data_IF_825355875485
#
_entry.id   IF_825355875485
#
_cell.length_a   1.000
_cell.length_b   1.000
_cell.length_c   1.000
_cell.angle_alpha   90.00
_cell.angle_beta   90.00
_cell.angle_gamma   90.00
#
_symmetry.space_group_name_H-M   'P 1'
#
loop_
_entity.id
_entity.type
_entity.pdbx_description
1 polymer ?
#
# COMPACT_ATOMS: atom_id res chain seq x y z
N UNK A 1 -22.52 6.32 -30.71
CA UNK A 1 -22.31 6.88 -29.88
C UNK A 1 -21.38 8.51 -29.66
N UNK A 2 -21.44 9.05 -28.63
CA UNK A 2 -21.16 10.42 -28.63
C UNK A 2 -19.56 10.63 -28.13
N UNK A 3 -18.48 10.40 -29.08
CA UNK A 3 -17.55 10.84 -28.65
C UNK A 3 -17.08 11.80 -27.34
N UNK A 4 -16.03 11.32 -26.17
CA UNK A 4 -16.16 12.49 -25.65
C UNK A 4 -15.14 13.86 -26.16
N UNK A 5 -15.46 15.11 -25.85
CA UNK A 5 -15.31 16.42 -25.99
C UNK A 5 -13.74 16.47 -25.39
N UNK A 6 -13.39 17.44 -26.14
CA UNK A 6 -11.31 17.76 -25.40
C UNK A 6 -11.99 18.33 -24.23
N UNK A 7 -13.35 19.01 -23.37
CA UNK A 7 -13.24 19.53 -22.01
C UNK A 7 -13.88 18.23 -21.43
N UNK A 8 -14.63 17.20 -21.63
CA UNK A 8 -15.02 16.22 -20.79
C UNK A 8 -13.47 15.43 -20.84
N UNK A 9 -12.36 15.07 -21.80
CA UNK A 9 -11.57 14.44 -21.51
C UNK A 9 -10.57 15.21 -20.78
N UNK A 10 -10.28 16.81 -20.87
CA UNK A 10 -9.48 17.11 -19.34
C UNK A 10 -9.83 17.53 -17.87
N UNK A 11 -11.43 17.35 -18.47
CA UNK A 11 -12.30 17.29 -16.98
C UNK A 11 -11.37 15.92 -16.79
N UNK A 12 -11.45 14.65 -17.13
CA UNK A 12 -11.33 13.83 -16.48
C UNK A 12 -9.90 13.25 -16.31
N UNK A 13 -9.15 13.77 -16.78
CA UNK A 13 -7.67 14.02 -16.49
C UNK A 13 -7.12 14.49 -15.23
N UNK A 14 -7.82 15.98 -15.16
CA UNK A 14 -8.13 16.16 -14.09
C UNK A 14 -8.48 15.79 -12.76
N UNK A 15 -9.63 14.88 -12.84
CA UNK A 15 -9.90 14.22 -12.17
C UNK A 15 -8.65 12.99 -11.93
N UNK A 16 -8.20 12.14 -12.51
CA UNK A 16 -7.24 11.46 -12.64
C UNK A 16 -6.37 12.31 -11.62
N UNK A 17 -5.71 13.34 -12.06
CA UNK A 17 -4.06 13.92 -11.25
C UNK A 17 -4.53 13.79 -10.08
N UNK A 18 -5.63 14.62 -9.59
CA UNK A 18 -6.19 14.28 -7.77
C UNK A 18 -5.97 13.07 -7.35
N UNK A 19 -6.47 12.05 -8.11
CA UNK A 19 -6.74 10.99 -7.61
C UNK A 19 -4.86 10.41 -7.35
N UNK A 20 -4.07 10.86 -8.14
CA UNK A 20 -2.78 10.54 -8.47
C UNK A 20 -2.52 11.47 -7.43
N UNK A 21 -2.27 12.36 -7.03
CA UNK A 21 -1.94 13.37 -5.90
C UNK A 21 -1.94 13.02 -4.31
N UNK A 22 -3.87 12.03 -4.66
CA UNK A 22 -3.67 11.32 -3.65
C UNK A 22 -2.97 10.31 -2.84
N UNK A 23 -2.82 9.28 -4.17
CA UNK A 23 -1.67 7.63 -3.92
C UNK A 23 -0.54 8.58 -3.39
N UNK A 24 0.03 9.23 -4.42
CA UNK A 24 1.22 10.11 -3.93
C UNK A 24 1.44 10.44 -2.21
N UNK A 25 -0.12 11.07 -1.89
CA UNK A 25 0.36 11.47 -0.48
C UNK A 25 0.13 10.37 0.68
N UNK A 26 -0.56 9.34 0.18
CA UNK A 26 -0.65 8.05 1.03
C UNK A 26 0.80 7.61 1.30
N UNK A 27 1.28 7.09 -0.50
CA UNK A 27 2.96 6.23 -0.10
C UNK A 27 3.76 7.37 1.09
N UNK A 28 3.89 8.87 0.80
CA UNK A 28 4.13 9.67 1.52
C UNK A 28 4.23 9.29 2.88
N UNK A 29 2.50 9.35 3.64
CA UNK A 29 2.32 9.06 4.56
C UNK A 29 2.52 7.84 4.97
N UNK A 30 2.72 7.17 4.30
CA UNK A 30 2.92 5.14 5.07
C UNK A 30 4.71 5.64 5.48
N UNK A 31 4.91 6.00 4.44
CA UNK A 31 6.64 5.89 4.67
C UNK A 31 6.88 6.92 5.92
N UNK A 32 6.26 7.83 6.38
CA UNK A 32 5.98 8.39 7.90
C UNK A 32 6.27 7.28 9.13
N UNK A 33 5.04 6.86 8.43
CA UNK A 33 4.48 6.13 9.82
C UNK A 33 5.19 4.84 9.56
N UNK A 34 5.56 4.02 8.68
CA UNK A 34 6.77 2.42 8.92
C UNK A 34 8.06 3.38 9.47
N UNK A 35 8.67 4.61 9.02
CA UNK A 35 9.60 4.86 9.43
C UNK A 35 9.70 5.11 10.76
N UNK A 36 8.40 5.89 11.44
CA UNK A 36 8.88 6.04 13.15
C UNK A 36 8.51 4.69 13.53
N UNK A 37 7.05 3.71 12.95
CA UNK A 37 7.13 2.57 14.11
C UNK A 37 8.82 1.91 13.91
N UNK A 38 9.54 1.68 13.05
CA UNK A 38 10.80 1.15 12.91
C UNK A 38 11.79 1.90 13.90
N UNK A 39 11.78 2.88 14.35
CA UNK A 39 12.35 3.85 15.18
C UNK A 39 12.12 3.54 16.30
N UNK A 40 10.46 3.56 16.99
CA UNK A 40 10.45 3.00 17.84
C UNK A 40 10.50 1.76 18.67
N UNK A 41 10.49 1.01 17.54
CA UNK A 41 11.07 -0.59 17.57
C UNK A 41 12.44 -0.67 18.17
N UNK A 42 12.98 -0.06 17.91
CA UNK A 42 14.49 -0.03 17.79
C UNK A 42 14.68 0.35 19.24
N UNK A 43 14.06 1.77 19.38
CA UNK A 43 14.21 2.11 20.48
C UNK A 43 13.81 1.34 22.11
N UNK A 44 12.88 0.53 21.85
CA UNK A 44 12.26 -0.53 22.77
C UNK A 44 13.32 -1.11 22.49
N UNK A 45 13.70 -1.71 21.76
CA UNK A 45 14.51 -3.58 21.53
C UNK A 45 15.85 -2.78 21.81
N UNK A 46 16.51 -1.85 21.80
CA UNK A 46 17.77 -1.07 22.53
C UNK A 46 17.60 -1.33 23.96
N UNK A 47 16.35 -0.85 24.68
CA UNK A 47 16.34 -0.82 26.08
C UNK A 47 16.54 -2.09 27.00
N UNK A 48 16.04 -3.02 26.40
CA UNK A 48 15.84 -4.52 27.08
C UNK A 48 17.39 -5.27 27.33
N UNK A 49 18.53 -4.62 26.61
CA UNK A 49 19.85 -5.23 26.56
C UNK A 49 19.84 -7.12 27.16
N UNK A 50 18.84 -7.28 25.71
CA UNK A 50 18.77 -8.30 25.56
C UNK A 50 19.61 -9.07 24.60
N UNK A 51 20.85 -10.30 24.87
CA UNK A 51 22.03 -10.65 24.20
C UNK A 51 21.80 -11.25 22.86
N UNK A 52 22.24 -10.46 21.79
CA UNK A 52 22.40 -10.82 20.22
C UNK A 52 21.78 -11.81 20.17
N UNK A 53 22.38 -13.11 20.60
CA UNK A 53 22.30 -14.48 20.10
C UNK A 53 20.76 -15.04 20.38
N UNK A 54 20.67 -14.25 21.52
CA UNK A 54 18.85 -14.64 22.55
C UNK A 54 18.33 -14.01 21.54
N UNK A 55 18.27 -12.69 21.52
CA UNK A 55 17.46 -11.90 20.75
C UNK A 55 16.00 -12.53 19.63
N UNK A 56 15.09 -11.63 20.12
CA UNK A 56 13.47 -11.79 19.81
C UNK A 56 12.83 -11.11 20.53
N UNK A 57 11.61 -10.36 19.71
CA UNK A 57 10.58 -9.78 20.29
C UNK A 57 10.22 -10.59 21.15
N UNK A 58 9.43 -12.10 21.11
CA UNK A 58 9.31 -12.88 22.13
C UNK A 58 10.28 -13.65 23.29
N UNK A 59 11.47 -13.09 23.36
CA UNK A 59 11.97 -13.62 24.62
C UNK A 59 11.92 -12.73 25.39
N UNK A 60 11.15 -11.75 25.35
CA UNK A 60 10.77 -10.62 26.90
C UNK A 60 9.24 -10.53 26.56
N UNK A 61 8.47 -10.52 27.26
CA UNK A 61 7.10 -10.24 27.23
C UNK A 61 6.49 -8.95 27.61
N UNK A 62 7.31 -7.95 28.45
CA UNK A 62 6.83 -6.79 28.07
C UNK A 62 7.67 -5.96 26.64
N UNK A 63 9.09 -6.67 26.18
CA UNK A 63 9.61 -6.00 24.97
C UNK A 63 8.22 -6.55 23.59
N UNK A 64 7.74 -7.70 23.68
CA UNK A 64 6.43 -8.27 22.98
C UNK A 64 5.39 -7.06 22.82
N UNK A 65 5.17 -7.06 24.21
CA UNK A 65 3.89 -6.30 24.46
C UNK A 65 3.83 -4.81 23.59
N UNK A 66 4.95 -3.96 24.06
CA UNK A 66 5.14 -3.02 23.74
C UNK A 66 5.63 -2.95 21.74
N UNK A 67 6.40 -3.92 21.80
CA UNK A 67 5.93 -4.28 19.88
C UNK A 67 4.88 -4.31 18.99
N UNK A 68 4.04 -5.47 19.64
CA UNK A 68 2.51 -5.23 19.27
C UNK A 68 1.83 -4.04 19.66
N UNK A 69 1.92 -3.37 20.30
CA UNK A 69 1.29 -1.97 20.21
C UNK A 69 1.53 -1.12 19.30
N UNK A 70 2.93 -0.95 19.00
CA UNK A 70 3.76 -0.19 17.87
C UNK A 70 3.12 -0.85 16.72
N UNK A 71 2.73 -1.66 16.39
CA UNK A 71 2.21 -2.36 15.59
C UNK A 71 0.46 -2.44 15.15
N UNK A 72 0.02 -2.56 16.42
CA UNK A 72 -1.65 -2.27 16.02
C UNK A 72 -1.36 -0.39 16.03
N UNK A 73 -0.85 0.13 16.57
CA UNK A 73 -1.04 1.75 15.98
C UNK A 73 -0.49 2.02 15.12
N UNK A 74 0.64 1.29 14.35
CA UNK A 74 1.01 1.29 12.88
C UNK A 74 -0.45 0.81 12.01
N UNK A 75 -0.51 -0.30 11.88
CA UNK A 75 -2.04 -0.97 11.37
C UNK A 75 -3.05 0.02 11.83
N UNK A 76 -3.69 0.71 12.88
CA UNK A 76 -4.86 2.09 12.75
C UNK A 76 -4.30 3.24 12.35
N UNK A 77 -3.07 3.44 11.75
CA UNK A 77 -2.67 4.33 10.90
C UNK A 77 -2.83 4.28 9.42
N UNK A 78 -2.29 3.43 8.99
CA UNK A 78 -2.26 2.77 7.62
C UNK A 78 -3.85 3.08 7.74
N UNK A 79 -4.91 2.27 8.11
CA UNK A 79 -6.41 2.24 8.14
C UNK A 79 -6.79 3.54 7.95
N UNK A 80 -6.11 4.51 8.50
CA UNK A 80 -7.63 6.19 8.54
C UNK A 80 -6.71 6.33 7.32
N UNK A 81 -5.43 6.19 7.39
CA UNK A 81 -4.93 7.23 6.22
C UNK A 81 -5.55 6.67 4.85
N UNK A 82 -5.66 5.31 4.87
CA UNK A 82 -6.15 4.90 3.40
C UNK A 82 -7.90 4.67 3.16
N UNK A 83 -8.47 5.28 4.36
CA UNK A 83 -9.73 5.44 4.38
C UNK A 83 -9.77 7.38 3.95
N UNK A 84 -9.13 7.94 4.48
CA UNK A 84 -9.47 9.47 4.70
C UNK A 84 -8.71 9.61 2.93
N UNK A 85 -7.94 8.97 2.65
CA UNK A 85 -7.02 9.35 1.03
C UNK A 85 -8.43 9.04 0.32
N UNK A 86 -8.84 7.60 0.25
CA UNK A 86 -9.79 7.17 -0.61
C UNK A 86 -11.29 7.87 -0.77
N UNK A 87 -11.64 8.72 0.10
CA UNK A 87 -12.58 9.41 0.71
C UNK A 87 -12.37 10.72 -0.02
N UNK A 88 -11.03 11.52 0.19
CA UNK A 88 -10.79 12.53 0.17
C UNK A 88 -11.84 13.52 -0.32
N UNK A 89 -12.54 14.36 -0.74
CA UNK A 89 -13.06 15.55 -1.29
C UNK A 89 -14.87 14.98 -1.11
N UNK A 90 -14.72 13.57 -1.20
CA UNK A 90 -16.09 12.94 -1.78
C UNK A 90 -16.85 12.52 -0.95
N UNK A 91 -17.08 13.31 0.40
CA UNK A 91 -17.63 12.78 1.40
C UNK A 91 -19.11 12.48 1.58
N UNK A 92 -19.84 12.97 0.21
CA UNK A 92 -21.22 12.56 0.02
C UNK A 92 -21.49 10.87 -0.04
N UNK A 93 -20.49 10.34 -0.18
CA UNK A 93 -19.94 8.90 -0.30
C UNK A 93 -19.29 8.25 0.15
N UNK A 94 -18.51 8.83 1.40
CA UNK A 94 -17.82 8.33 2.39
C UNK A 94 -18.20 7.22 2.38
N UNK A 95 -19.62 6.44 2.96
CA UNK A 95 -19.79 5.49 3.69
C UNK A 95 -19.67 4.34 2.72
N UNK A 96 -20.53 4.49 1.10
CA UNK A 96 -20.07 3.37 0.30
C UNK A 96 -18.81 3.17 -0.08
N UNK A 97 -17.95 4.61 -0.21
CA UNK A 97 -16.34 4.30 -0.27
C UNK A 97 -15.64 3.74 0.75
N UNK A 98 -16.26 3.60 1.65
CA UNK A 98 -14.90 3.19 2.87
C UNK A 98 -15.67 1.64 2.55
N UNK A 99 -16.97 1.47 2.84
CA UNK A 99 -17.66 -0.35 2.74
C UNK A 99 -16.73 -0.56 1.46
N UNK A 100 -16.83 -0.24 0.50
CA UNK A 100 -16.17 -0.48 -0.79
C UNK A 100 -14.74 -1.16 -0.75
N UNK A 101 -13.82 -0.21 -0.40
CA UNK A 101 -12.51 -0.44 0.16
C UNK A 101 -12.19 -1.28 0.76
N UNK A 102 -13.07 -1.66 1.88
CA UNK A 102 -12.50 -2.07 2.89
C UNK A 102 -13.33 -4.22 3.08
N UNK A 103 -14.25 -3.82 1.72
CA UNK A 103 -14.51 -5.59 1.47
C UNK A 103 -13.56 -6.72 1.22
N UNK A 104 -14.26 -7.77 1.49
CA UNK A 104 -13.23 -8.57 1.25
C UNK A 104 -12.95 -8.74 0.10
N UNK A 105 -12.11 -8.91 -0.64
CA UNK A 105 -11.68 -9.35 -1.68
C UNK A 105 -10.03 -10.27 -1.97
N UNK A 106 -10.36 -11.26 -2.56
CA UNK A 106 -9.40 -12.31 -2.52
C UNK A 106 -9.49 -13.01 -1.70
N UNK A 107 -10.50 -13.50 -0.73
CA UNK A 107 -10.37 -14.48 0.88
C UNK A 107 -9.84 -13.70 1.66
N UNK A 108 -9.79 -11.87 1.92
CA UNK A 108 -9.20 -10.93 3.03
C UNK A 108 -9.62 -9.49 2.48
N UNK A 109 -9.83 -9.12 3.77
CA UNK A 109 -10.39 -8.05 3.54
C UNK A 109 -9.16 -6.44 3.49
N UNK A 110 -9.36 -5.69 3.57
CA UNK A 110 -8.34 -4.60 4.01
C UNK A 110 -7.42 -5.09 4.91
N UNK A 111 -7.85 -4.31 5.93
CA UNK A 111 -7.29 -4.85 7.43
C UNK A 111 -6.61 -5.76 7.54
N UNK A 112 -7.12 -7.16 7.52
CA UNK A 112 -6.36 -8.30 7.14
C UNK A 112 -5.33 -8.23 6.47
N UNK A 113 -5.17 -7.95 5.22
CA UNK A 113 -4.14 -7.63 4.46
C UNK A 113 -3.14 -6.79 4.60
N UNK A 114 -3.29 -5.73 5.40
CA UNK A 114 -2.24 -4.56 6.01
C UNK A 114 -2.00 -5.13 7.12
N UNK A 115 -2.38 -6.25 8.32
CA UNK A 115 -1.47 -6.66 9.03
C UNK A 115 -1.01 -7.93 8.91
N UNK A 116 -1.43 -8.25 7.65
CA UNK A 116 -0.21 -9.73 7.76
C UNK A 116 0.77 -9.00 7.06
N UNK A 117 1.02 -7.61 6.06
CA UNK A 117 2.45 -7.14 5.75
C UNK A 117 2.68 -6.23 7.08
N UNK A 118 1.92 -5.84 7.88
CA UNK A 118 2.44 -5.31 9.05
C UNK A 118 3.53 -6.60 9.74
N UNK A 119 2.79 -7.43 10.07
CA UNK A 119 3.30 -8.34 10.85
C UNK A 119 4.58 -8.93 10.18
N UNK A 120 4.79 -8.56 8.53
CA UNK A 120 6.09 -9.29 8.06
C UNK A 120 7.31 -8.07 8.34
N UNK A 121 6.33 -6.37 8.50
CA UNK A 121 7.02 -5.55 8.72
C UNK A 121 8.13 -5.84 10.13
N UNK A 122 6.97 -6.14 10.66
CA UNK A 122 7.66 -6.19 12.16
C UNK A 122 8.80 -7.52 12.15
N UNK A 123 9.00 -8.18 11.68
CA UNK A 123 10.08 -8.92 11.44
C UNK A 123 11.25 -9.29 10.74
N UNK A 124 11.15 -8.02 10.07
CA UNK A 124 11.95 -7.44 8.70
C UNK A 124 12.94 -6.24 10.17
N UNK A 125 12.25 -5.60 10.81
CA UNK A 125 12.51 -4.92 11.69
C UNK A 125 13.07 -5.77 12.96
N UNK A 126 12.44 -6.72 13.58
CA UNK A 126 13.77 -7.56 14.02
C UNK A 126 14.84 -7.76 13.41
N UNK A 127 14.72 -8.71 12.68
CA UNK A 127 16.11 -8.90 11.81
C UNK A 127 17.00 -7.77 11.80
N UNK A 128 16.84 -7.02 11.56
CA UNK A 128 17.81 -5.57 11.68
C UNK A 128 18.28 -5.32 12.76
N UNK A 129 17.03 -5.41 14.15
CA UNK A 129 17.44 -5.00 15.20
C UNK A 129 18.85 -6.20 15.84
N UNK A 130 18.02 -7.59 15.36
CA UNK A 130 19.98 -8.45 16.16
C UNK A 130 20.63 -8.54 15.27
N UNK A 131 20.50 -7.99 14.13
CA UNK A 131 21.93 -7.78 13.22
C UNK A 131 22.52 -6.21 13.77
N UNK A 132 21.88 -5.14 14.03
CA UNK A 132 22.44 -4.41 14.59
C UNK A 132 22.89 -4.05 16.24
N UNK A 133 22.81 -5.19 17.10
CA UNK A 133 22.69 -5.73 18.43
C UNK A 133 24.25 -6.37 18.34
N UNK A 134 24.02 -7.57 17.79
CA UNK A 134 25.16 -8.01 17.04
C UNK A 134 26.68 -7.34 16.70
N UNK A 135 26.58 -6.22 15.79
CA UNK A 135 27.42 -5.89 14.97
C UNK A 135 27.28 -3.96 16.21
N UNK A 136 26.92 -3.83 17.10
CA UNK A 136 27.16 -3.40 18.08
C UNK A 136 26.82 -1.16 16.83
N UNK A 137 25.69 -1.40 16.43
CA UNK A 137 25.63 -0.25 15.72
C UNK A 137 24.26 0.75 16.23
N UNK A 138 24.61 1.71 16.07
CA UNK A 138 23.67 2.63 17.03
C UNK A 138 22.37 2.87 16.26
N UNK A 139 21.39 3.11 17.12
CA UNK A 139 20.12 3.48 17.05
C UNK A 139 19.76 4.24 15.45
N UNK A 140 20.59 5.14 15.09
CA UNK A 140 20.61 6.28 13.95
C UNK A 140 20.80 5.42 12.72
N UNK A 141 22.09 4.98 12.64
CA UNK A 141 22.84 4.34 11.61
C UNK A 141 21.80 3.29 11.65
N UNK A 142 21.63 2.33 12.63
CA UNK A 142 20.41 0.81 12.13
C UNK A 142 18.96 1.73 11.65
N UNK A 143 18.31 2.77 12.07
CA UNK A 143 17.21 3.06 11.20
C UNK A 143 17.41 3.86 10.04
N UNK A 144 18.81 4.36 9.64
CA UNK A 144 19.00 4.70 8.23
C UNK A 144 19.43 4.04 7.20
N UNK A 145 19.57 2.63 7.71
CA UNK A 145 20.00 1.23 7.31
C UNK A 145 18.92 0.41 6.25
N UNK A 146 17.68 1.08 7.78
CA UNK A 146 16.36 0.25 7.06
C UNK A 146 15.63 1.07 5.98
N UNK A 147 16.25 2.72 6.05
CA UNK A 147 15.34 3.03 5.21
C UNK A 147 15.80 2.99 3.94
N UNK A 148 16.80 2.90 3.72
CA UNK A 148 17.30 2.49 2.74
C UNK A 148 17.36 1.22 2.01
N UNK A 149 16.82 0.32 2.65
CA UNK A 149 16.22 -1.10 2.34
C UNK A 149 15.94 -1.16 2.08
N UNK A 150 14.55 -0.32 2.40
CA UNK A 150 12.82 -0.81 2.39
C UNK A 150 12.44 -1.75 1.48
N UNK A 151 12.77 -1.58 -0.27
CA UNK A 151 12.38 -2.28 -1.45
C UNK A 151 12.81 -4.02 -1.14
N UNK A 152 14.05 -3.69 -0.65
CA UNK A 152 14.41 -5.20 -0.02
C UNK A 152 15.38 -5.43 1.24
N UNK A 153 14.18 -5.65 2.31
CA UNK A 153 14.78 -5.33 3.60
C UNK A 153 15.78 -6.82 3.93
N UNK A 154 15.87 -7.82 3.74
CA UNK A 154 16.60 -8.60 4.04
C UNK A 154 18.07 -8.55 3.39
N UNK A 155 18.03 -7.40 2.61
CA UNK A 155 19.63 -6.92 1.75
C UNK A 155 20.05 -5.76 2.76
N UNK A 156 19.68 -5.47 3.56
CA UNK A 156 20.33 -4.87 4.37
C UNK A 156 21.50 -4.61 4.61
N UNK A 157 22.43 -3.66 4.95
CA UNK A 157 23.69 -4.00 5.20
C UNK A 157 24.50 -4.78 6.26
N UNK A 158 23.69 -4.38 7.37
CA UNK A 158 24.13 -4.70 8.39
C UNK A 158 23.37 -5.83 8.74
N UNK A 159 22.15 -6.64 8.38
CA UNK A 159 21.84 -8.07 8.24
C UNK A 159 22.82 -9.08 6.99
N UNK A 160 23.42 -7.98 6.19
CA UNK A 160 24.25 -9.28 5.54
C UNK A 160 25.52 -8.83 6.02
N UNK A 161 25.99 -8.24 6.49
CA UNK A 161 27.18 -8.16 7.30
C UNK A 161 27.09 -9.49 8.73
N UNK A 162 26.07 -9.53 9.35
CA UNK A 162 26.23 -10.33 10.41
C UNK A 162 25.75 -12.12 10.07
N UNK A 163 24.78 -11.95 8.70
CA UNK A 163 24.78 -13.55 8.03
C UNK A 163 26.19 -14.00 7.68
N UNK A 164 27.21 -13.02 6.99
CA UNK A 164 28.19 -13.69 6.35
C UNK A 164 29.77 -13.90 7.61
N UNK A 165 28.71 -13.26 9.04
CA UNK A 165 29.61 -13.76 10.47
C UNK A 165 29.30 -14.85 10.50
N UNK A 166 28.59 -15.52 10.09
CA UNK A 166 27.86 -16.86 10.96
C UNK A 166 26.55 -16.42 11.39
N UNK A 167 26.27 -15.31 11.49
CA UNK A 167 24.50 -15.03 12.57
C UNK A 167 23.55 -15.70 12.10
N UNK A 168 22.65 -17.20 11.80
CA UNK A 168 21.65 -17.45 11.20
C UNK A 168 20.30 -16.67 11.81
N UNK A 169 20.48 -15.67 11.35
CA UNK A 169 19.24 -14.62 11.70
C UNK A 169 18.21 -14.91 11.20
N UNK A 170 18.04 -15.20 9.31
CA UNK A 170 16.64 -15.38 8.67
C UNK A 170 16.37 -16.97 9.37
N UNK A 171 16.92 -17.49 9.21
CA UNK A 171 16.49 -19.44 10.22
C UNK A 171 15.77 -19.30 11.21
N UNK A 172 16.88 -18.52 11.99
CA UNK A 172 16.53 -18.51 13.63
C UNK A 172 15.40 -17.44 13.97
N UNK A 173 15.19 -16.65 13.31
CA UNK A 173 13.70 -15.86 12.99
C UNK A 173 12.46 -16.12 12.72
N UNK A 174 12.71 -17.23 11.88
CA UNK A 174 12.19 -18.00 11.18
C UNK A 174 10.96 -16.92 9.69
N UNK A 175 12.04 -16.56 9.50
CA UNK A 175 11.64 -15.12 7.77
C UNK A 175 11.75 -15.79 6.53
N UNK A 176 10.45 -15.70 5.95
CA UNK A 176 10.29 -15.90 4.86
C UNK A 176 11.17 -15.08 3.69
N UNK A 177 11.78 -15.71 2.78
CA UNK A 177 13.08 -15.42 1.96
C UNK A 177 12.10 -14.98 0.98
N UNK A 178 10.67 -15.85 0.15
CA UNK A 178 10.33 -14.91 -0.98
C UNK A 178 8.95 -15.84 -0.70
N UNK A 179 8.22 -15.11 -1.40
CA UNK A 179 6.86 -15.59 -1.54
C UNK A 179 6.25 -15.71 -2.67
N UNK A 180 6.82 -16.18 -3.55
CA UNK A 180 6.38 -16.86 -5.11
C UNK A 180 6.66 -15.86 -5.98
N UNK A 181 6.81 -16.29 -6.91
CA UNK A 181 7.02 -15.38 -8.13
C UNK A 181 6.16 -14.34 -8.45
N UNK A 182 6.53 -13.45 -8.98
CA UNK A 182 5.40 -11.79 -8.97
C UNK A 182 5.36 -11.06 -7.57
N UNK A 183 5.34 -11.63 -6.57
CA UNK A 183 5.45 -11.17 -5.69
C UNK A 183 6.34 -10.30 -4.60
N UNK A 184 6.12 -9.21 -4.02
CA UNK A 184 6.94 -8.69 -3.31
C UNK A 184 7.87 -9.10 -2.15
N UNK A 185 9.12 -9.37 -1.96
CA UNK A 185 9.65 -9.83 -0.66
C UNK A 185 9.64 -8.65 0.44
N UNK A 186 9.32 -7.34 -0.12
CA UNK A 186 9.43 -5.93 0.55
C UNK A 186 7.83 -5.74 1.61
N UNK A 187 7.56 -5.86 2.84
CA UNK A 187 6.02 -5.27 3.65
C UNK A 187 5.72 -3.87 2.93
N UNK A 188 6.72 -3.14 3.10
CA UNK A 188 6.67 -1.60 2.70
C UNK A 188 5.99 -1.85 1.02
N UNK A 189 6.92 -2.43 0.26
CA UNK A 189 6.45 -2.23 -0.94
C UNK A 189 5.00 -3.10 -1.20
N UNK A 190 4.19 -3.93 -0.16
CA UNK A 190 3.53 -4.61 0.00
C UNK A 190 2.12 -3.87 0.08
N UNK A 191 2.71 -3.08 1.41
CA UNK A 191 1.77 -2.17 2.09
C UNK A 191 1.32 -0.83 1.05
N UNK A 192 2.45 -0.37 0.10
CA UNK A 192 2.18 0.91 -0.66
C UNK A 192 1.05 0.58 -1.81
N UNK A 193 2.04 -0.71 -2.53
CA UNK A 193 0.61 -1.13 -3.22
C UNK A 193 -0.71 -1.42 -3.15
N UNK A 194 -0.66 -1.78 -1.29
CA UNK A 194 -2.31 -2.06 -0.80
C UNK A 194 -2.88 -0.80 -0.40
N UNK A 195 -2.21 0.05 -0.26
CA UNK A 195 -2.80 1.50 0.21
C UNK A 195 -3.20 2.40 -0.95
N UNK A 196 -2.27 2.16 -1.80
CA UNK A 196 -2.67 3.11 -3.07
C UNK A 196 -3.50 2.30 -4.05
N UNK A 197 -3.64 0.92 -4.16
CA UNK A 197 -4.86 0.65 -4.95
C UNK A 197 -6.13 0.45 -4.55
N UNK A 198 -6.50 0.89 -3.05
CA UNK A 198 -7.73 1.07 -2.09
C UNK A 198 -7.87 2.81 -2.07
N UNK A 199 -6.95 3.58 -2.68
CA UNK A 199 -7.18 5.20 -3.04
C UNK A 199 -7.78 4.73 -4.35
N UNK A 200 -6.79 4.70 -5.01
CA UNK A 200 -7.54 4.55 -6.41
C UNK A 200 -8.81 3.42 -6.77
N UNK A 201 -9.36 2.27 -5.79
CA UNK A 201 -10.84 1.84 -6.01
C UNK A 201 -11.60 3.18 -5.33
N UNK A 202 -11.09 3.94 -4.85
CA UNK A 202 -12.39 4.98 -3.53
C UNK A 202 -12.82 5.81 -4.67
N UNK A 203 -11.54 6.37 -5.26
CA UNK A 203 -11.93 7.37 -5.89
C UNK A 203 -12.76 6.80 -7.39
N UNK A 204 -12.48 5.77 -7.94
CA UNK A 204 -13.21 4.91 -9.27
C UNK A 204 -15.14 4.50 -8.83
N UNK A 205 -14.92 4.29 -6.85
CA UNK A 205 -16.32 4.24 -6.41
C UNK A 205 -16.63 5.48 -6.48
N UNK A 206 -16.61 6.40 -5.89
CA UNK A 206 -17.40 7.68 -5.97
C UNK A 206 -17.41 8.28 -7.52
N UNK A 207 -16.75 8.04 -8.62
CA UNK A 207 -16.87 8.41 -9.77
C UNK A 207 -17.96 7.33 -10.21
N UNK A 208 -18.25 6.07 -10.38
CA UNK A 208 -19.52 5.27 -10.49
C UNK A 208 -20.94 5.74 -9.89
N UNK A 209 -20.44 6.47 -8.48
CA UNK A 209 -22.00 6.44 -7.77
C UNK A 209 -22.75 7.77 -7.96
N UNK A 210 -21.43 9.07 -8.09
CA UNK A 210 -21.70 10.30 -9.17
C UNK A 210 -22.16 10.54 -10.10
N UNK A 211 -21.71 9.68 -11.36
CA UNK A 211 -22.30 9.69 -12.58
C UNK A 211 -23.71 8.44 -11.89
N UNK A 212 -23.71 7.30 -12.10
CA UNK A 212 -25.19 7.16 -11.45
C UNK A 212 -26.15 7.82 -11.16
N UNK A 213 -25.75 8.78 -10.07
CA UNK A 213 -26.90 9.76 -9.82
C UNK A 213 -27.23 10.85 -10.64
N UNK A 214 -26.47 11.10 -11.70
CA UNK A 214 -26.46 12.05 -12.74
C UNK A 214 -26.94 11.54 -14.14
N UNK A 215 -27.51 10.10 -14.02
CA UNK A 215 -27.97 9.96 -15.11
C UNK A 215 -27.39 9.52 -16.34
N UNK A 216 -25.80 9.26 -16.08
CA UNK A 216 -24.79 8.86 -16.77
C UNK A 216 -25.27 7.49 -17.29
N UNK A 217 -25.59 7.36 -19.08
CA UNK A 217 -25.62 6.50 -19.67
C UNK A 217 -24.01 5.19 -19.51
N UNK A 218 -23.21 5.77 -19.45
CA UNK A 218 -21.94 4.97 -19.51
C UNK A 218 -21.07 5.72 -19.11
N UNK A 219 -19.77 5.06 -19.54
CA UNK A 219 -18.17 5.79 -19.64
C UNK A 219 -17.40 5.29 -20.81
N UNK A 220 -16.19 6.20 -21.56
CA UNK A 220 -15.57 5.68 -21.90
C UNK A 220 -14.23 6.29 -21.89
N UNK A 221 -13.63 4.90 -21.64
CA UNK A 221 -11.73 4.81 -20.93
C UNK A 221 -10.48 5.08 -22.00
N UNK A 222 -9.77 5.84 -21.63
CA UNK A 222 -8.69 6.27 -22.02
C UNK A 222 -7.61 5.91 -21.61
N UNK A 223 -6.37 5.52 -22.35
CA UNK A 223 -5.05 5.24 -21.71
C UNK A 223 -4.42 6.59 -21.14
N UNK A 224 -3.90 6.56 -19.83
CA UNK A 224 -3.19 7.83 -19.33
C UNK A 224 -2.01 7.46 -18.68
N UNK A 225 -1.50 6.31 -19.33
CA UNK A 225 0.19 5.71 -19.13
C UNK A 225 0.79 5.62 -20.22
N UNK A 226 1.92 5.95 -20.39
CA UNK A 226 2.61 5.58 -22.35
C UNK A 226 3.21 4.03 -21.84
N UNK A 227 3.55 3.14 -20.68
CA UNK A 227 4.00 2.20 -20.65
C UNK A 227 3.05 0.85 -21.69
N UNK A 228 3.65 0.17 -22.33
CA UNK A 228 2.95 -0.74 -22.79
C UNK A 228 2.46 -2.28 -21.92
N UNK A 229 1.04 -1.74 -22.01
CA UNK A 229 0.05 -2.63 -20.80
C UNK A 229 -1.01 -3.09 -21.92
N UNK A 230 -1.07 -4.27 -22.10
CA UNK A 230 -2.15 -5.34 -22.77
C UNK A 230 -3.70 -5.19 -21.98
N UNK A 231 -3.39 -5.72 -20.62
CA UNK A 231 -4.88 -5.42 -19.93
C UNK A 231 -5.50 -4.04 -19.97
N UNK A 232 -4.70 -2.84 -19.56
CA UNK A 232 -5.04 -1.37 -20.31
C UNK A 232 -5.84 -1.38 -21.82
N UNK A 233 -5.06 -1.99 -22.73
CA UNK A 233 -5.38 -2.10 -24.22
C UNK A 233 -6.43 -2.15 -24.41
N UNK A 234 -6.90 -3.61 -23.65
CA UNK A 234 -7.83 -4.02 -23.81
C UNK A 234 -9.49 -3.86 -23.52
N UNK A 235 -9.07 -2.89 -22.29
CA UNK A 235 -10.24 -1.96 -21.59
C UNK A 235 -10.54 -0.56 -21.93
N UNK A 236 -9.64 -0.47 -23.05
CA UNK A 236 -9.69 1.32 -24.15
C UNK A 236 -11.26 1.21 -24.86
N UNK A 237 -12.22 2.04 -24.48
CA UNK A 237 -13.11 2.03 -25.45
C UNK A 237 -14.39 2.54 -24.72
N UNK A 238 -15.71 1.96 -24.99
CA UNK A 238 -16.92 2.48 -24.20
C UNK A 238 -17.82 1.37 -23.67
N UNK A 239 -18.08 1.36 -22.63
CA UNK A 239 -18.41 0.15 -21.30
C UNK A 239 -19.76 1.37 -20.57
N UNK A 240 -20.60 0.37 -20.40
CA UNK A 240 -21.64 0.49 -19.58
C UNK A 240 -21.47 -0.07 -18.56
N UNK A 241 -20.79 -0.89 -17.70
CA UNK A 241 -20.82 -1.88 -16.89
C UNK A 241 -19.92 -1.05 -16.02
N UNK A 242 -20.39 -0.39 -14.91
CA UNK A 242 -19.60 0.22 -13.93
C UNK A 242 -18.79 -0.86 -13.31
N UNK A 243 -18.55 -2.28 -12.96
CA UNK A 243 -17.78 -3.19 -12.85
C UNK A 243 -16.57 -2.53 -13.52
N UNK A 244 -16.54 -2.26 -14.88
CA UNK A 244 -15.22 -2.71 -15.68
C UNK A 244 -14.46 -1.23 -15.93
N UNK A 245 -14.50 0.14 -14.98
CA UNK A 245 -14.02 0.78 -14.75
C UNK A 245 -12.72 0.42 -13.59
N UNK A 246 -11.67 1.60 -14.58
CA UNK A 246 -10.12 1.28 -13.71
C UNK A 246 -9.98 1.54 -11.92
N UNK A 247 -9.21 1.13 -11.37
CA UNK A 247 -7.99 0.51 -11.92
C UNK A 247 -8.23 -0.79 -11.84
N UNK A 248 -7.43 -1.29 -13.40
CA UNK A 248 -7.40 -2.71 -13.73
C UNK A 248 -5.99 -3.30 -12.92
N UNK A 249 -5.26 -2.88 -12.28
CA UNK A 249 -4.08 -3.29 -11.83
C UNK A 249 -3.53 -2.28 -11.04
N UNK A 250 -2.70 -2.07 -10.09
CA UNK A 250 -2.24 -1.52 -8.59
C UNK A 250 -1.39 -0.18 -9.16
N UNK A 251 -0.68 -0.39 -10.32
CA UNK A 251 -0.42 1.04 -10.90
C UNK A 251 -0.96 1.78 -12.03
N UNK A 252 -2.52 1.60 -12.39
CA UNK A 252 -3.03 1.98 -13.47
C UNK A 252 -3.57 3.55 -13.34
N UNK A 253 -3.28 3.52 -14.46
CA UNK A 253 -3.24 5.39 -14.32
C UNK A 253 -4.36 5.38 -16.03
N UNK A 254 -5.05 4.31 -16.81
CA UNK A 254 -6.25 4.49 -17.09
C UNK A 254 -7.50 5.52 -16.38
N UNK A 255 -8.06 6.47 -17.08
CA UNK A 255 -9.00 7.09 -16.83
C UNK A 255 -10.65 7.12 -17.59
N UNK A 256 -11.42 7.03 -16.87
CA UNK A 256 -13.12 7.47 -17.48
C UNK A 256 -13.68 8.41 -17.61
N UNK A 257 -13.91 8.64 -18.59
CA UNK A 257 -15.07 9.82 -19.21
C UNK A 257 -16.33 9.59 -19.19
N UNK A 258 -17.41 9.98 -18.10
CA UNK A 258 -18.48 9.90 -17.98
C UNK A 258 -19.52 10.59 -19.38
N UNK A 259 -20.36 9.64 -20.16
CA UNK A 259 -21.13 10.43 -21.11
C UNK A 259 -22.33 9.93 -20.89
N UNK A 260 -23.24 11.12 -21.10
CA UNK A 260 -24.22 10.80 -20.83
C UNK A 260 -25.47 10.74 -21.96
N UNK A 261 -25.03 10.97 -22.76
CA UNK A 261 -25.50 10.94 -24.25
C UNK A 261 -25.11 9.53 -25.24
N UNK A 262 -26.20 7.96 -25.26
CA UNK A 262 -25.98 7.58 -26.03
C UNK A 262 -27.20 7.54 -27.19
N UNK A 263 -26.34 8.39 -28.30
CA UNK A 263 -27.36 8.38 -29.66
C UNK A 263 -27.78 7.08 -29.96
N UNK A 264 -29.54 6.66 -29.32
CA UNK A 264 -30.37 5.73 -29.71
C UNK A 264 -30.54 5.80 -31.58
N UNK A 265 -30.12 5.36 -32.41
CA UNK A 265 -30.66 5.27 -33.72
C UNK A 265 -31.81 4.87 -33.80
N UNK A 266 -32.86 6.00 -33.92
CA UNK A 266 -33.98 5.65 -33.83
C UNK A 266 -34.70 4.64 -35.48
#
# INVERSE_FOLDING_TARGET
>A
MKMPTDKEIEEAKEYLRQRLDAELSMRANLQAVLTEAAKQIIDVSYRYNISPKLFRFSANRQLQEEVDAIIASLLEAIEDYACTLAVATHEENRDAIVAYITRESYGKTFKQRAKEYSDRFSKEVEAAVVAGLSLNVSKEKLLSSIKQSVKAPLLNEHIQKALSEGNPIISRLGIQESYGAGRTVSSWTALSDLTEYAVAEGWMKHLELHSKANGVAGFFVMRGSSYPCSICDDEVGFHTEWSELPPYHGHCKCFAIPVSDVFTLI
#
